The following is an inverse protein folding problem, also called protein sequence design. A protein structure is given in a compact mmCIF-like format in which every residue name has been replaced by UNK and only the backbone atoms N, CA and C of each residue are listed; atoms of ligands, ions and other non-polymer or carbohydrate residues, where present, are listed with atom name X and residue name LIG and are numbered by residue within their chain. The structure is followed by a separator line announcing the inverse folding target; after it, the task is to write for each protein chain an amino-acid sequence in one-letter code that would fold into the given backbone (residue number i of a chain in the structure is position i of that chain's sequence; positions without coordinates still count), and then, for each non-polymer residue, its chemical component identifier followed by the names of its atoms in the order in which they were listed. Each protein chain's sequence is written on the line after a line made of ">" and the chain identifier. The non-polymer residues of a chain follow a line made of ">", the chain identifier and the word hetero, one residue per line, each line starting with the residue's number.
data_IF_169752772226
#
_entry.id   IF_169752772226
#
_cell.length_a   1.000
_cell.length_b   1.000
_cell.length_c   1.000
_cell.angle_alpha   90.00
_cell.angle_beta   90.00
_cell.angle_gamma   90.00
#
_symmetry.space_group_name_H-M   'P 1'
#
loop_
_entity.id
_entity.type
_entity.pdbx_description
1 polymer ?
#
# COMPACT_ATOMS: atom_id res chain seq x y z
N UNK A 1 -11.22 -45.46 -18.35
CA UNK A 1 -10.61 -44.16 -18.54
C UNK A 1 -11.62 -42.49 -17.96
N UNK A 2 -12.12 -43.13 -17.04
CA UNK A 2 -12.99 -41.83 -16.24
C UNK A 2 -12.57 -41.67 -14.82
N UNK A 3 -11.49 -41.64 -14.74
CA UNK A 3 -10.59 -42.00 -12.74
C UNK A 3 -9.77 -40.90 -12.56
N UNK A 4 -9.18 -40.09 -13.80
CA UNK A 4 -7.95 -38.93 -13.50
C UNK A 4 -8.57 -38.04 -13.21
N UNK A 5 -9.79 -37.60 -12.94
CA UNK A 5 -10.16 -36.36 -13.01
C UNK A 5 -11.21 -35.52 -11.51
N UNK A 6 -10.82 -36.68 -10.40
CA UNK A 6 -11.74 -36.68 -9.26
C UNK A 6 -10.91 -36.04 -8.10
N UNK A 7 -9.25 -35.83 -7.86
CA UNK A 7 -8.92 -35.53 -7.13
C UNK A 7 -8.26 -34.15 -6.85
N UNK A 8 -8.36 -32.91 -7.70
CA UNK A 8 -7.55 -32.04 -7.51
C UNK A 8 -8.95 -30.63 -7.74
N UNK A 9 -9.52 -30.51 -6.62
CA UNK A 9 -9.89 -29.15 -6.47
C UNK A 9 -9.04 -28.60 -5.92
N UNK A 10 -7.82 -27.79 -6.36
CA UNK A 10 -7.27 -26.79 -6.64
C UNK A 10 -7.30 -26.58 -8.06
N UNK A 11 -8.02 -25.56 -8.57
CA UNK A 11 -8.00 -24.50 -9.57
C UNK A 11 -7.64 -23.86 -9.07
N UNK A 12 -5.87 -23.86 -8.81
CA UNK A 12 -5.77 -23.16 -9.43
C UNK A 12 -6.10 -22.06 -9.86
N UNK A 13 -6.33 -20.47 -9.26
CA UNK A 13 -6.26 -19.32 -10.19
C UNK A 13 -5.58 -19.17 -11.36
N UNK A 14 -4.98 -20.05 -12.14
CA UNK A 14 -3.92 -20.01 -13.13
C UNK A 14 -4.35 -19.01 -14.10
N UNK A 15 -5.90 -18.72 -14.21
CA UNK A 15 -6.11 -17.83 -15.38
C UNK A 15 -6.67 -16.20 -15.32
N UNK A 16 -5.63 -15.65 -14.67
CA UNK A 16 -5.80 -14.40 -14.69
C UNK A 16 -4.52 -13.73 -14.35
N UNK A 17 -3.61 -14.61 -15.24
CA UNK A 17 -2.32 -14.21 -15.44
C UNK A 17 -1.86 -13.86 -17.14
N UNK A 18 -2.71 -13.85 -17.50
CA UNK A 18 -3.01 -13.55 -19.28
C UNK A 18 -3.32 -12.25 -19.55
N UNK A 19 -2.28 -11.07 -19.39
CA UNK A 19 -2.29 -9.76 -19.85
C UNK A 19 -2.48 -8.83 -18.53
N UNK A 20 -1.47 -8.60 -17.67
CA UNK A 20 -0.96 -7.77 -17.39
C UNK A 20 0.17 -7.60 -18.54
N UNK A 21 -0.63 -6.91 -19.42
CA UNK A 21 0.80 -6.27 -20.28
C UNK A 21 1.13 -5.59 -19.43
N UNK A 22 2.71 -5.40 -19.50
CA UNK A 22 3.30 -4.40 -18.97
C UNK A 22 3.27 -3.22 -20.55
N UNK A 23 2.47 -2.88 -20.56
CA UNK A 23 2.43 -1.56 -21.48
C UNK A 23 3.32 -0.73 -19.89
N UNK A 24 4.33 -0.23 -20.72
CA UNK A 24 4.93 0.71 -19.62
C UNK A 24 4.25 2.08 -20.14
N UNK A 25 3.82 2.25 -19.01
CA UNK A 25 2.78 3.29 -18.80
C UNK A 25 3.66 4.36 -18.49
N UNK A 26 4.44 4.89 -19.18
CA UNK A 26 4.92 6.29 -19.15
C UNK A 26 4.01 7.06 -18.21
N UNK A 27 4.30 7.12 -16.90
CA UNK A 27 3.19 8.03 -16.03
C UNK A 27 4.35 9.53 -16.04
N UNK A 28 3.68 10.98 -16.93
CA UNK A 28 3.98 11.93 -16.81
C UNK A 28 2.91 12.44 -15.10
N UNK A 29 3.99 12.63 -14.51
CA UNK A 29 3.41 12.62 -12.90
C UNK A 29 3.66 14.82 -13.01
N UNK A 30 4.23 15.19 -13.86
CA UNK A 30 3.92 16.72 -14.03
C UNK A 30 2.68 17.14 -14.17
N UNK A 31 1.92 18.36 -13.46
CA UNK A 31 0.82 18.40 -13.29
C UNK A 31 0.27 18.99 -12.05
N UNK A 32 -0.93 19.85 -12.18
CA UNK A 32 -1.76 19.76 -10.55
C UNK A 32 -2.21 18.55 -10.58
N UNK A 33 -2.51 18.10 -9.18
CA UNK A 33 -3.09 17.19 -8.78
C UNK A 33 -4.05 17.24 -7.21
N UNK A 34 -4.65 16.81 -7.01
CA UNK A 34 -5.68 16.56 -5.76
C UNK A 34 -5.52 15.44 -5.54
N UNK A 35 -4.67 16.10 -3.42
CA UNK A 35 -4.29 14.78 -2.82
C UNK A 35 -5.10 15.10 -1.21
N UNK A 36 -5.04 14.19 -0.38
CA UNK A 36 -5.14 14.42 0.90
C UNK A 36 -4.29 14.75 1.68
N UNK A 37 -3.26 14.48 1.46
CA UNK A 37 -2.02 14.59 2.44
C UNK A 37 -1.01 15.92 1.86
N UNK A 38 -0.20 16.53 3.02
CA UNK A 38 1.14 17.04 2.72
C UNK A 38 1.91 16.40 2.78
N UNK A 39 2.23 16.24 0.97
CA UNK A 39 3.74 15.18 0.59
C UNK A 39 4.71 16.29 2.00
N UNK A 40 5.51 15.15 2.49
CA UNK A 40 6.69 15.57 3.38
C UNK A 40 6.12 16.20 4.86
N UNK A 41 4.61 16.28 5.09
CA UNK A 41 4.36 16.90 6.10
C UNK A 41 3.70 15.64 7.41
N UNK A 42 2.66 15.63 6.09
CA UNK A 42 1.64 14.42 6.46
C UNK A 42 2.45 13.19 7.45
N UNK A 43 2.11 12.19 8.16
CA UNK A 43 2.32 11.22 8.62
C UNK A 43 1.61 10.05 8.30
N UNK A 44 1.80 9.41 6.83
CA UNK A 44 1.25 8.72 6.22
C UNK A 44 2.37 7.40 4.99
N UNK A 45 1.99 6.44 4.89
CA UNK A 45 2.83 5.34 4.63
C UNK A 45 3.01 5.60 3.12
N UNK A 46 1.93 6.45 2.10
CA UNK A 46 1.83 6.56 0.96
C UNK A 46 0.99 7.78 1.04
N UNK A 47 0.96 8.37 -0.78
CA UNK A 47 0.51 9.55 -0.90
C UNK A 47 -0.21 8.61 -1.73
N UNK A 48 -1.52 9.68 -1.80
CA UNK A 48 -2.85 9.59 -3.26
C UNK A 48 -2.69 10.95 -3.93
N UNK A 49 -2.69 10.82 -5.01
CA UNK A 49 -2.59 12.25 -5.83
C UNK A 49 -3.81 11.71 -6.93
N UNK A 50 -5.03 12.33 -7.19
CA UNK A 50 -6.03 12.43 -8.28
C UNK A 50 -5.76 13.32 -9.06
N UNK A 51 -6.04 12.95 -10.54
CA UNK A 51 -5.88 13.98 -11.56
C UNK A 51 -6.82 15.25 -11.01
N UNK A 52 -6.93 16.35 -11.03
CA UNK A 52 -7.76 17.36 -10.94
C UNK A 52 -8.49 17.71 -11.71
N UNK A 53 -9.69 17.32 -12.19
CA UNK A 53 -10.09 17.43 -13.30
C UNK A 53 -12.06 18.78 -12.95
N UNK A 54 -11.63 19.88 -11.68
CA UNK A 54 -12.48 20.81 -11.11
C UNK A 54 -11.45 21.29 -9.70
N UNK A 55 -11.00 22.70 -10.09
CA UNK A 55 -10.80 22.92 -8.39
C UNK A 55 -12.03 22.25 -7.40
N UNK A 56 -11.34 21.26 -6.35
CA UNK A 56 -12.02 20.69 -5.18
C UNK A 56 -10.95 21.43 -4.18
N UNK A 57 -11.99 21.69 -3.09
CA UNK A 57 -12.11 22.41 -1.59
C UNK A 57 -10.91 21.39 -0.75
N UNK A 58 -10.12 20.64 -1.45
CA UNK A 58 -8.86 19.92 -0.93
C UNK A 58 -7.81 20.35 -1.04
N UNK A 59 -6.96 19.55 -0.71
CA UNK A 59 -4.99 20.03 -1.04
C UNK A 59 -4.74 19.88 -2.47
N UNK A 60 -3.85 20.66 -2.30
CA UNK A 60 -3.67 20.54 -4.31
C UNK A 60 -1.89 20.17 -3.99
N UNK A 61 -1.21 19.01 -5.00
CA UNK A 61 0.23 19.40 -5.87
C UNK A 61 0.45 19.51 -6.64
N UNK A 62 1.59 20.14 -7.39
CA UNK A 62 1.86 20.52 -8.78
C UNK A 62 3.10 20.12 -8.15
N UNK A 63 3.29 19.39 -9.34
CA UNK A 63 4.72 19.06 -9.98
C UNK A 63 4.99 19.65 -11.27
N UNK A 64 6.24 20.58 -11.33
CA UNK A 64 6.68 21.80 -12.30
C UNK A 64 7.28 20.99 -12.90
N UNK A 65 7.93 21.36 -14.26
CA UNK A 65 8.11 20.46 -15.15
C UNK A 65 10.18 20.88 -15.37
N UNK A 66 10.46 21.83 -14.23
CA UNK A 66 11.48 22.19 -13.97
C UNK A 66 12.19 21.48 -12.32
N UNK A 67 11.44 20.29 -12.25
CA UNK A 67 11.78 19.24 -11.34
C UNK A 67 11.65 20.02 -9.63
N UNK A 68 10.77 21.15 -9.90
CA UNK A 68 10.32 21.40 -8.38
C UNK A 68 8.71 21.15 -8.24
N UNK A 69 8.63 21.13 -6.83
CA UNK A 69 6.87 20.68 -6.42
C UNK A 69 6.62 21.47 -5.83
N UNK A 70 5.05 22.18 -5.72
CA UNK A 70 4.89 22.88 -4.38
C UNK A 70 3.34 21.88 -3.96
N UNK A 71 3.18 21.43 -2.52
CA UNK A 71 1.79 20.94 -1.95
C UNK A 71 1.55 22.08 -0.91
N UNK A 72 0.10 21.63 -0.63
CA UNK A 72 -0.72 22.77 0.42
C UNK A 72 -2.22 23.13 0.17
N UNK A 73 -3.12 23.61 0.62
CA UNK A 73 -4.18 24.37 0.69
C UNK A 73 -4.72 25.42 0.00
N UNK A 74 -5.66 25.27 -0.80
CA UNK A 74 -5.53 26.46 -1.56
C UNK A 74 -6.16 27.55 -0.13
N UNK A 75 -5.30 28.69 -0.46
CA UNK A 75 -6.08 29.77 0.57
C UNK A 75 -7.72 30.19 0.33
N UNK A 76 -8.42 29.70 0.88
CA UNK A 76 -9.73 29.78 1.20
C UNK A 76 -10.16 31.61 1.98
N UNK A 77 -9.98 30.89 3.18
CA UNK A 77 -9.85 31.78 4.07
C UNK A 77 -8.83 31.79 5.19
N UNK A 78 -8.45 33.36 5.37
CA UNK A 78 -7.01 33.91 6.08
C UNK A 78 -7.34 33.50 7.73
N UNK A 79 -8.29 33.49 8.04
CA UNK A 79 -8.57 33.03 9.75
C UNK A 79 -7.70 31.54 9.92
N UNK A 80 -7.66 30.80 9.08
CA UNK A 80 -7.42 29.60 9.09
C UNK A 80 -5.71 29.10 10.06
N UNK A 81 -5.29 28.11 9.87
CA UNK A 81 -3.68 28.39 9.57
C UNK A 81 -3.77 26.61 8.99
N UNK A 82 -2.62 26.98 7.66
CA UNK A 82 -2.65 26.11 6.75
C UNK A 82 -1.34 25.60 6.77
N UNK A 83 -1.15 24.47 6.16
CA UNK A 83 0.60 24.31 5.86
C UNK A 83 0.88 23.96 4.70
N UNK A 84 2.16 24.28 4.21
CA UNK A 84 2.36 23.99 2.48
C UNK A 84 4.63 23.51 2.64
N UNK A 85 4.10 22.69 1.91
CA UNK A 85 5.36 22.46 1.19
C UNK A 85 6.16 22.60 -0.21
N UNK A 86 7.39 22.51 -0.07
CA UNK A 86 7.90 22.80 -1.35
C UNK A 86 9.17 21.98 -1.40
N UNK A 87 9.89 21.84 -2.61
CA UNK A 87 11.33 21.03 -2.99
C UNK A 87 11.46 20.86 -4.18
N UNK A 88 12.10 19.59 -4.35
CA UNK A 88 12.60 19.17 -5.86
C UNK A 88 12.04 17.68 -5.74
N UNK A 89 11.88 17.78 -7.15
CA UNK A 89 11.82 15.82 -7.14
C UNK A 89 12.38 15.84 -8.46
N UNK A 90 12.90 14.27 -8.53
CA UNK A 90 13.77 13.66 -9.90
C UNK A 90 13.23 12.30 -10.49
N UNK A 91 12.52 11.95 -11.19
CA UNK A 91 12.31 11.17 -12.02
C UNK A 91 13.66 10.25 -11.92
N UNK A 92 13.66 9.17 -11.55
CA UNK A 92 14.40 8.21 -11.32
C UNK A 92 14.50 6.95 -12.83
N UNK A 93 13.43 6.87 -13.27
CA UNK A 93 13.48 6.33 -14.55
C UNK A 93 11.30 6.52 -14.67
N UNK A 94 11.27 5.37 -15.27
CA UNK A 94 9.21 5.76 -15.87
C UNK A 94 8.36 5.36 -14.60
N UNK A 95 8.81 5.01 -13.44
CA UNK A 95 8.14 3.85 -12.55
C UNK A 95 8.47 4.26 -11.34
N UNK A 96 9.79 5.32 -10.94
CA UNK A 96 10.03 6.10 -9.34
C UNK A 96 10.37 7.08 -9.94
N UNK A 97 10.28 7.98 -8.72
CA UNK A 97 10.13 9.40 -8.41
C UNK A 97 10.42 9.71 -7.00
N UNK A 98 12.16 10.33 -6.45
CA UNK A 98 12.82 10.78 -5.84
C UNK A 98 11.79 11.68 -5.11
N UNK A 99 11.85 12.30 -3.99
CA UNK A 99 11.41 13.43 -3.46
C UNK A 99 12.11 14.00 -2.38
N UNK A 100 12.39 15.76 -2.40
CA UNK A 100 12.96 16.08 -1.23
C UNK A 100 12.27 17.56 -1.29
N UNK A 101 12.04 17.62 0.43
CA UNK A 101 11.26 18.82 1.10
C UNK A 101 12.40 19.57 1.55
N UNK A 102 11.86 21.21 0.73
CA UNK A 102 13.32 21.82 0.94
C UNK A 102 12.63 22.87 2.22
N UNK A 103 11.77 23.16 1.84
CA UNK A 103 10.38 24.56 2.91
C UNK A 103 9.61 23.67 3.25
N UNK A 104 9.09 24.36 4.36
CA UNK A 104 8.21 24.15 5.37
C UNK A 104 7.42 25.36 6.25
N UNK A 105 6.40 25.61 5.51
CA UNK A 105 5.93 27.36 5.88
C UNK A 105 4.67 27.09 6.14
N UNK A 106 3.98 27.88 7.37
CA UNK A 106 2.56 27.92 8.25
C UNK A 106 2.03 29.30 7.50
N UNK A 107 0.83 29.18 6.82
CA UNK A 107 0.20 30.41 6.71
C UNK A 107 -1.24 30.73 7.51
N UNK A 108 -1.71 31.68 7.76
CA UNK A 108 -3.31 31.98 8.15
C UNK A 108 -2.91 32.49 9.83
N UNK A 109 -4.22 32.91 10.18
CA UNK A 109 -4.19 33.83 11.04
C UNK A 109 -3.92 33.16 12.42
N UNK A 110 -4.16 32.12 12.62
CA UNK A 110 -4.08 31.11 13.91
C UNK A 110 -3.03 30.40 14.26
N UNK A 111 -2.12 30.61 12.97
CA UNK A 111 -0.69 29.74 13.06
C UNK A 111 0.07 30.18 14.26
N UNK A 112 -0.10 31.36 14.73
CA UNK A 112 0.50 31.62 16.03
C UNK A 112 2.27 31.28 16.07
N UNK A 113 3.25 30.62 16.86
CA UNK A 113 4.42 30.59 16.24
C UNK A 113 4.76 29.67 15.65
N UNK A 114 4.02 29.13 15.00
CA UNK A 114 4.06 27.83 13.56
C UNK A 114 5.06 28.89 12.74
N UNK A 115 4.58 29.68 12.64
CA UNK A 115 4.85 30.67 11.77
C UNK A 115 6.06 31.19 11.31
N UNK A 116 7.23 31.08 12.82
CA UNK A 116 8.29 31.30 13.17
C UNK A 116 9.13 29.85 12.79
N UNK A 117 8.32 29.07 13.01
CA UNK A 117 9.32 27.49 12.83
C UNK A 117 9.46 27.20 11.38
N UNK A 118 10.17 28.20 10.96
CA UNK A 118 10.57 27.45 9.38
C UNK A 118 11.43 26.37 9.79
N UNK A 119 10.97 25.31 8.87
CA UNK A 119 11.83 23.92 9.18
C UNK A 119 12.69 24.35 7.62
N UNK A 120 13.84 24.61 7.67
CA UNK A 120 14.85 24.79 6.66
C UNK A 120 15.69 24.01 6.57
N UNK A 121 15.75 22.97 7.02
CA UNK A 121 16.26 21.38 6.86
C UNK A 121 15.77 20.53 5.57
N UNK A 122 16.36 20.53 4.36
CA UNK A 122 16.09 19.84 3.58
C UNK A 122 16.06 18.25 4.47
N UNK A 123 14.86 17.41 4.01
CA UNK A 123 14.58 16.02 4.57
C UNK A 123 13.93 15.69 3.12
N UNK A 124 14.88 14.74 2.59
CA UNK A 124 14.89 14.08 1.84
C UNK A 124 13.72 12.74 1.97
N UNK A 125 12.46 12.56 0.80
CA UNK A 125 11.69 11.53 1.48
C UNK A 125 12.45 9.77 1.06
N UNK A 126 12.87 10.05 0.06
CA UNK A 126 13.39 8.69 -0.26
C UNK A 126 13.03 8.43 -1.86
N UNK A 127 12.50 7.56 -2.06
CA UNK A 127 12.46 7.02 -3.71
C UNK A 127 10.88 5.95 -3.12
N UNK A 128 10.12 6.76 -4.21
CA UNK A 128 8.65 6.32 -4.34
C UNK A 128 8.71 5.21 -5.67
N UNK A 129 7.95 4.24 -5.90
CA UNK A 129 7.00 3.73 -7.04
C UNK A 129 5.68 4.66 -7.21
N UNK A 130 5.61 4.80 -8.55
CA UNK A 130 4.92 5.39 -9.49
C UNK A 130 3.35 4.36 -9.66
N UNK A 131 2.64 4.26 -8.71
CA UNK A 131 1.61 3.02 -9.13
C UNK A 131 0.65 3.98 -9.75
N UNK A 132 0.06 3.72 -10.45
CA UNK A 132 -1.35 4.52 -11.23
C UNK A 132 -2.52 3.11 -11.22
N UNK A 133 -3.64 4.10 -10.60
CA UNK A 133 -4.84 2.98 -10.87
C UNK A 133 -5.56 4.00 -11.49
N UNK A 134 -6.07 3.66 -12.81
CA UNK A 134 -7.13 4.59 -13.06
C UNK A 134 -6.84 5.96 -13.45
N UNK A 135 -7.31 7.15 -12.44
CA UNK A 135 -7.49 8.54 -12.84
C UNK A 135 -6.36 8.56 -11.98
N UNK A 136 -5.85 8.05 -10.62
CA UNK A 136 -4.99 8.37 -9.41
C UNK A 136 -3.47 8.02 -9.54
N UNK A 137 -2.74 8.60 -9.21
CA UNK A 137 -1.38 7.95 -9.21
C UNK A 137 -1.26 7.50 -7.15
N UNK A 138 -0.68 6.72 -7.08
CA UNK A 138 0.22 6.46 -5.88
C UNK A 138 1.41 6.11 -5.79
N UNK A 139 1.76 7.00 -4.85
CA UNK A 139 3.41 7.49 -4.35
C UNK A 139 3.65 6.32 -3.15
N UNK A 140 4.62 5.40 -3.48
CA UNK A 140 4.29 4.24 -2.50
C UNK A 140 6.32 4.00 -2.24
N UNK A 141 6.40 4.17 -1.01
CA UNK A 141 7.78 4.02 -0.85
C UNK A 141 8.68 3.07 -1.03
N UNK A 142 9.75 2.84 -2.03
CA UNK A 142 10.23 2.08 -2.70
C UNK A 142 11.77 1.92 -2.20
N UNK A 143 12.34 0.41 -2.60
CA UNK A 143 13.68 0.62 -2.73
C UNK A 143 14.33 0.67 -3.54
N UNK A 144 13.62 0.73 -5.12
CA UNK A 144 13.83 1.07 -6.51
C UNK A 144 13.63 -0.45 -7.34
N UNK A 145 13.33 -1.75 -6.57
CA UNK A 145 13.38 -2.87 -7.58
C UNK A 145 12.03 -3.16 -7.52
N UNK A 146 11.97 -2.97 -9.04
CA UNK A 146 9.97 -2.27 -9.59
C UNK A 146 9.79 -3.83 -9.14
N UNK A 147 10.77 -5.16 -9.21
CA UNK A 147 9.39 -6.22 -9.10
C UNK A 147 9.19 -6.63 -7.70
N UNK A 148 10.08 -5.60 -6.16
CA UNK A 148 8.99 -6.22 -5.14
C UNK A 148 8.23 -4.96 -5.34
N UNK A 149 8.03 -3.92 -5.73
CA UNK A 149 6.92 -2.82 -5.80
C UNK A 149 5.65 -3.00 -6.39
N UNK A 150 6.18 -4.00 -7.54
CA UNK A 150 5.02 -4.66 -8.38
C UNK A 150 3.99 -5.84 -7.22
N UNK A 151 5.33 -6.79 -6.77
CA UNK A 151 4.87 -7.96 -5.71
C UNK A 151 4.03 -6.97 -4.41
N UNK A 152 4.35 -6.22 -3.51
CA UNK A 152 3.80 -5.09 -2.99
C UNK A 152 2.30 -4.95 -2.75
N UNK A 153 2.27 -4.61 -3.93
CA UNK A 153 0.57 -4.37 -4.68
C UNK A 153 0.04 -5.15 -4.75
N UNK A 154 0.60 -6.45 -5.63
CA UNK A 154 -0.09 -7.46 -5.65
C UNK A 154 -0.40 -7.90 -4.39
N UNK A 155 0.57 -7.94 -3.58
CA UNK A 155 -0.17 -8.28 -2.14
C UNK A 155 -1.44 -7.30 -1.18
N UNK A 156 -1.08 -6.06 -1.46
CA UNK A 156 -1.98 -5.73 -0.84
C UNK A 156 -3.27 -5.34 -1.29
N UNK A 157 -3.39 -5.94 -2.98
CA UNK A 157 -5.13 -6.18 -3.46
C UNK A 157 -5.21 -7.45 -3.05
N UNK A 158 -4.61 -8.65 -2.80
CA UNK A 158 -5.14 -9.75 -1.83
C UNK A 158 -5.72 -9.58 -0.96
N UNK A 159 -4.91 -8.91 0.27
CA UNK A 159 -5.30 -8.34 1.39
C UNK A 159 -6.69 -7.83 1.25
N UNK A 160 -6.86 -7.47 0.35
CA UNK A 160 -8.18 -6.23 -0.36
C UNK A 160 -9.08 -6.74 -0.64
N UNK A 161 -8.97 -7.77 -1.50
CA UNK A 161 -9.96 -8.95 -1.90
C UNK A 161 -10.27 -9.88 -0.45
N UNK A 162 -9.48 -10.71 -0.04
CA UNK A 162 -9.95 -11.64 0.90
C UNK A 162 -10.22 -10.72 2.28
N UNK A 163 -10.09 -9.31 2.05
CA UNK A 163 -11.35 -8.55 3.37
C UNK A 163 -12.63 -8.24 2.87
N UNK A 164 -13.05 -8.64 1.95
CA UNK A 164 -14.20 -8.65 1.13
C UNK A 164 -14.53 -9.71 1.11
N UNK A 165 -13.98 -11.02 0.75
CA UNK A 165 -14.52 -12.17 0.92
C UNK A 165 -14.01 -12.95 1.91
N UNK A 166 -13.51 -12.46 2.88
CA UNK A 166 -13.41 -13.19 4.33
C UNK A 166 -14.43 -14.52 4.75
N UNK A 167 -15.65 -14.30 4.42
CA UNK A 167 -16.77 -15.21 4.77
C UNK A 167 -16.99 -16.11 3.89
N UNK A 168 -16.59 -15.99 2.59
CA UNK A 168 -16.67 -17.23 1.85
C UNK A 168 -15.68 -18.37 2.43
N UNK A 169 -14.58 -18.22 3.15
CA UNK A 169 -13.93 -19.45 3.56
C UNK A 169 -13.98 -20.20 4.96
N UNK A 170 -13.77 -21.33 4.94
CA UNK A 170 -13.78 -22.13 6.62
C UNK A 170 -12.19 -21.59 7.08
N UNK A 171 -12.62 -22.08 8.44
CA UNK A 171 -11.56 -21.41 9.28
C UNK A 171 -11.32 -22.44 9.87
N UNK A 172 -10.23 -23.21 10.54
CA UNK A 172 -10.41 -24.36 11.46
C UNK A 172 -9.24 -24.05 12.58
N UNK A 173 -9.53 -23.14 14.03
CA UNK A 173 -8.90 -23.24 15.16
C UNK A 173 -7.59 -23.70 15.23
N UNK A 174 -6.51 -23.11 15.54
CA UNK A 174 -5.58 -24.09 16.49
C UNK A 174 -5.37 -22.69 17.44
N UNK A 175 -5.07 -23.15 18.97
CA UNK A 175 -4.37 -22.65 19.67
C UNK A 175 -2.92 -22.26 19.46
N UNK A 176 -2.51 -21.05 20.02
CA UNK A 176 -1.00 -20.99 19.97
C UNK A 176 -1.04 -19.77 20.93
N UNK A 177 0.09 -19.88 21.85
CA UNK A 177 0.85 -19.02 22.08
C UNK A 177 1.56 -18.06 22.01
N UNK A 178 2.00 -18.01 20.60
CA UNK A 178 2.81 -16.65 19.61
C UNK A 178 2.79 -15.39 20.14
N UNK A 179 3.78 -14.55 20.23
CA UNK A 179 3.15 -13.29 20.09
C UNK A 179 3.53 -12.64 18.84
N UNK A 180 4.76 -12.99 18.01
CA UNK A 180 5.29 -12.68 16.57
C UNK A 180 4.64 -14.04 15.73
N UNK A 181 4.66 -13.22 14.16
CA UNK A 181 4.24 -13.54 13.34
C UNK A 181 4.45 -15.26 12.96
N UNK A 182 5.96 -15.25 13.17
CA UNK A 182 6.67 -16.84 13.31
C UNK A 182 6.32 -17.66 14.09
N UNK A 183 6.47 -17.31 15.00
CA UNK A 183 5.85 -18.02 16.53
C UNK A 183 4.38 -18.50 16.26
N UNK A 184 3.47 -17.62 15.94
CA UNK A 184 1.74 -17.53 15.68
C UNK A 184 1.93 -19.06 14.11
N UNK A 185 2.32 -18.64 13.23
CA UNK A 185 2.42 -19.51 12.15
C UNK A 185 2.93 -20.93 12.63
N UNK A 186 3.94 -20.95 13.50
CA UNK A 186 4.42 -22.43 13.38
C UNK A 186 3.08 -23.28 14.05
N UNK A 187 2.17 -22.97 15.17
CA UNK A 187 0.87 -23.71 15.72
C UNK A 187 0.07 -23.64 14.35
N UNK A 188 0.15 -22.77 13.24
CA UNK A 188 -1.04 -22.89 11.99
C UNK A 188 -0.74 -24.34 11.57
N UNK A 189 -1.93 -25.13 11.52
CA UNK A 189 -1.59 -26.91 11.03
C UNK A 189 -2.60 -26.81 9.72
N UNK A 190 -2.08 -27.19 8.97
CA UNK A 190 -3.11 -27.61 7.45
C UNK A 190 -3.70 -28.95 8.40
N UNK A 191 -5.04 -29.29 8.47
CA UNK A 191 -6.12 -29.95 8.93
C UNK A 191 -6.44 -31.05 7.61
N UNK A 192 -6.32 -30.54 6.61
CA UNK A 192 -6.87 -31.18 5.45
C UNK A 192 -5.63 -31.95 4.63
N UNK A 193 -4.22 -31.80 5.25
CA UNK A 193 -3.20 -32.13 4.72
C UNK A 193 -2.80 -32.15 3.25
N UNK A 194 -3.53 -30.49 2.59
CA UNK A 194 -3.35 -30.20 1.02
C UNK A 194 -1.97 -29.27 0.95
N UNK A 195 -1.70 -28.64 1.88
CA UNK A 195 -0.96 -27.31 2.12
C UNK A 195 0.02 -28.02 2.83
N UNK A 196 1.43 -27.24 2.85
CA UNK A 196 2.96 -28.05 3.08
C UNK A 196 3.30 -26.31 3.69
N UNK A 197 3.23 -26.21 5.26
CA UNK A 197 3.52 -24.42 6.26
C UNK A 197 5.22 -24.99 5.93
N UNK A 198 5.81 -25.54 5.51
CA UNK A 198 7.31 -26.19 6.03
C UNK A 198 8.05 -25.08 5.40
N UNK A 199 7.73 -24.27 4.32
CA UNK A 199 8.58 -23.50 3.44
C UNK A 199 7.88 -22.17 2.84
N UNK A 200 7.05 -22.07 3.45
CA UNK A 200 6.27 -20.45 3.41
C UNK A 200 7.50 -19.43 3.61
N UNK A 201 7.05 -18.20 3.12
CA UNK A 201 7.73 -17.06 3.43
C UNK A 201 5.66 -16.23 3.57
N UNK A 202 6.56 -15.61 5.04
CA UNK A 202 5.28 -14.44 4.60
C UNK A 202 5.56 -13.24 4.11
N UNK A 203 4.54 -13.10 3.27
CA UNK A 203 5.11 -11.58 2.27
C UNK A 203 4.36 -10.50 2.36
N UNK A 204 3.21 -10.38 3.42
CA UNK A 204 2.37 -9.25 3.81
C UNK A 204 1.55 -9.56 4.90
N UNK A 205 1.43 -8.60 5.82
CA UNK A 205 0.43 -8.74 6.93
C UNK A 205 -0.96 -7.19 7.00
N UNK A 206 -1.94 -7.96 7.30
CA UNK A 206 -2.99 -6.79 7.51
C UNK A 206 -3.72 -7.22 9.00
N UNK A 207 -3.93 -6.10 9.50
CA UNK A 207 -4.51 -5.97 10.97
C UNK A 207 -6.02 -5.66 10.31
N UNK A 208 -7.53 -6.22 10.49
CA UNK A 208 -8.74 -6.88 10.59
C UNK A 208 -9.42 -6.57 11.60
N UNK A 209 -10.57 -6.06 11.80
CA UNK A 209 -11.35 -5.70 12.85
C UNK A 209 -11.86 -7.79 13.31
N UNK A 210 -11.57 -8.52 12.71
CA UNK A 210 -11.42 -9.95 12.73
C UNK A 210 -10.30 -10.72 13.42
N UNK A 211 -9.05 -9.93 13.26
CA UNK A 211 -8.40 -10.39 13.30
C UNK A 211 -6.91 -10.07 12.64
N UNK A 212 -5.36 -10.13 12.96
CA UNK A 212 -4.62 -9.92 11.95
C UNK A 212 -4.28 -11.29 10.69
N UNK A 213 -4.46 -10.56 8.86
CA UNK A 213 -4.28 -11.54 7.86
C UNK A 213 -2.73 -11.55 7.75
N UNK A 214 -2.07 -13.01 7.42
CA UNK A 214 -0.88 -12.72 6.93
C UNK A 214 -1.23 -13.39 5.70
N UNK A 215 -0.22 -13.14 4.48
CA UNK A 215 -0.32 -13.64 3.21
C UNK A 215 1.06 -14.35 3.02
N UNK A 216 0.95 -15.79 3.23
CA UNK A 216 1.71 -16.33 2.88
C UNK A 216 2.11 -16.76 1.07
N UNK A 217 3.31 -16.75 0.70
CA UNK A 217 3.36 -17.26 -0.38
C UNK A 217 5.00 -18.49 -0.44
N UNK A 218 4.62 -19.62 -0.48
CA UNK A 218 4.77 -20.84 -1.21
C UNK A 218 5.52 -21.25 -2.58
N UNK A 219 6.35 -20.47 -3.38
CA UNK A 219 6.92 -20.69 -4.68
C UNK A 219 5.54 -19.82 -4.99
N UNK A 220 4.91 -20.14 -6.33
CA UNK A 220 3.93 -19.65 -6.90
C UNK A 220 2.67 -19.22 -6.43
N UNK A 221 2.54 -20.12 -4.82
CA UNK A 221 1.29 -20.31 -4.28
C UNK A 221 1.17 -19.45 -3.09
N UNK A 222 -0.01 -18.93 -3.07
CA UNK A 222 -0.63 -18.28 -1.96
C UNK A 222 -1.66 -18.66 -1.00
N UNK A 223 -1.40 -18.34 0.13
CA UNK A 223 -2.41 -18.78 1.15
C UNK A 223 -2.59 -17.75 2.49
N UNK A 224 -3.71 -17.65 3.05
CA UNK A 224 -4.43 -16.98 3.75
C UNK A 224 -3.91 -17.71 5.24
N UNK A 225 -3.63 -16.73 6.20
CA UNK A 225 -3.80 -17.44 7.94
C UNK A 225 -4.49 -16.09 8.62
N UNK A 226 -5.15 -16.63 9.22
CA UNK A 226 -6.01 -15.30 10.00
C UNK A 226 -5.67 -15.49 11.28
N UNK A 227 -5.24 -14.41 12.05
CA UNK A 227 -4.70 -14.30 13.70
C UNK A 227 -6.04 -14.14 14.87
N UNK A 228 -6.59 -14.86 15.27
CA UNK A 228 -7.32 -13.71 16.35
C UNK A 228 -6.32 -13.40 18.16
N UNK A 229 -5.68 -12.21 18.18
CA UNK A 229 -5.27 -11.99 19.34
C UNK A 229 -5.58 -12.64 20.60
N UNK A 230 -6.85 -12.04 20.57
CA UNK A 230 -8.10 -11.82 22.03
C UNK A 230 -8.19 -13.22 22.28
N UNK A 231 -8.71 -14.71 21.31
CA UNK A 231 -8.77 -15.86 21.88
C UNK A 231 -7.30 -16.43 21.59
N UNK A 232 -6.61 -16.03 21.35
CA UNK A 232 -5.21 -16.88 20.90
C UNK A 232 -4.97 -17.92 19.95
N UNK A 233 -5.78 -17.89 18.84
CA UNK A 233 -6.00 -18.62 18.05
C UNK A 233 -5.66 -18.50 16.43
N UNK A 234 -5.06 -19.27 15.70
CA UNK A 234 -4.62 -19.20 14.07
C UNK A 234 -5.04 -20.29 13.35
N UNK A 235 -5.81 -19.72 12.34
CA UNK A 235 -6.46 -20.96 11.29
C UNK A 235 -5.26 -20.60 9.60
N UNK A 236 -5.88 -21.38 9.00
CA UNK A 236 -5.40 -21.40 7.51
C UNK A 236 -6.66 -20.95 6.78
N UNK A 237 -7.14 -20.19 6.08
CA UNK A 237 -8.78 -19.71 5.32
C UNK A 237 -8.52 -20.66 4.41
N UNK A 238 -9.72 -21.79 4.32
CA UNK A 238 -9.66 -22.72 3.21
C UNK A 238 -11.07 -22.16 2.37
N UNK A 239 -10.71 -21.93 0.85
CA UNK A 239 -11.62 -21.53 0.12
C UNK A 239 -13.37 -22.27 0.27
N UNK A 240 -13.95 -21.84 0.76
CA UNK A 240 -15.85 -22.68 0.57
C UNK A 240 -15.65 -23.72 -0.94
#
# INVERSE_FOLDING_TARGET
>A
MAEIFRKNKILLFLGLFLSISASAQVVSIEGEWSTKDIIGYSNVFEYSLIKEKQLSEGRSVIFNLNGTFSCGEPMICPNGCSVYTSGSYTMVDNDHIRIAVENVRFVGFYCGNLRTKQENKSKDLGLFYIYKEGDAVRLIPSNGVLQEDKDKMLYAQMLDSFKKEWRSYVFVWNDTDGNLPDEILKDCKDKRKQIDLSNYKIVSSKNENYGNVFLLRENENFYYVVYNAVDKKVSLAYPK
#
